data_IF_933682069934
#
_entry.id   IF_933682069934
#
_cell.length_a   1.000
_cell.length_b   1.000
_cell.length_c   1.000
_cell.angle_alpha   90.00
_cell.angle_beta   90.00
_cell.angle_gamma   90.00
#
_symmetry.space_group_name_H-M   'P 1'
#
loop_
_entity.id
_entity.type
_entity.pdbx_description
1 polymer ?
#
# COMPACT_ATOMS: atom_id res chain seq x y z
N UNK A 1 22.47 -26.46 -13.44
CA UNK A 1 20.63 -25.88 -13.61
C UNK A 1 20.64 -24.55 -12.95
N UNK A 2 21.29 -24.31 -11.91
CA UNK A 2 21.55 -23.53 -11.27
C UNK A 2 22.59 -21.77 -11.40
N UNK A 3 23.19 -22.04 -12.22
CA UNK A 3 24.34 -21.24 -12.52
C UNK A 3 24.13 -20.40 -13.66
N UNK A 4 22.92 -20.94 -14.79
CA UNK A 4 22.15 -20.38 -15.83
C UNK A 4 21.29 -19.02 -15.16
N UNK A 5 20.07 -19.89 -14.67
CA UNK A 5 18.82 -19.07 -14.24
C UNK A 5 19.79 -17.68 -13.39
N UNK A 6 20.46 -17.97 -12.92
CA UNK A 6 20.87 -16.67 -11.72
C UNK A 6 21.58 -15.45 -12.50
N UNK A 7 22.49 -16.15 -13.77
CA UNK A 7 22.70 -15.25 -15.17
C UNK A 7 21.36 -14.25 -15.64
N UNK A 8 20.75 -15.48 -15.73
CA UNK A 8 19.41 -14.56 -16.76
C UNK A 8 18.61 -13.81 -15.91
N UNK A 9 18.98 -13.78 -14.77
CA UNK A 9 17.87 -12.98 -13.56
C UNK A 9 18.57 -12.07 -13.63
N UNK A 10 20.01 -11.81 -13.24
CA UNK A 10 20.60 -10.58 -13.25
C UNK A 10 20.78 -9.93 -14.57
N UNK A 11 20.32 -10.41 -15.68
CA UNK A 11 20.84 -9.48 -16.90
C UNK A 11 19.42 -9.00 -17.07
N UNK A 12 18.39 -9.82 -16.54
CA UNK A 12 16.84 -9.46 -17.18
C UNK A 12 16.42 -8.43 -16.14
N UNK A 13 17.07 -8.51 -14.98
CA UNK A 13 16.31 -7.72 -13.54
C UNK A 13 16.49 -5.69 -14.19
N UNK A 14 17.05 -5.43 -14.85
CA UNK A 14 17.12 -4.30 -14.97
C UNK A 14 16.49 -3.97 -16.31
N UNK A 15 16.18 -4.25 -17.22
CA UNK A 15 15.58 -4.39 -18.41
C UNK A 15 13.94 -4.76 -18.41
N UNK A 16 13.87 -5.29 -17.33
CA UNK A 16 12.23 -5.65 -17.12
C UNK A 16 12.03 -5.03 -15.88
N UNK A 17 12.70 -3.98 -15.03
CA UNK A 17 12.41 -2.94 -14.47
C UNK A 17 11.80 -1.87 -15.03
N UNK A 18 12.19 -1.67 -16.17
CA UNK A 18 12.59 -0.26 -17.12
C UNK A 18 10.87 -0.15 -17.65
N UNK A 19 11.01 -1.89 -18.36
CA UNK A 19 10.15 -1.88 -18.96
C UNK A 19 8.34 -2.69 -18.04
N UNK A 20 8.99 -2.46 -17.09
CA UNK A 20 7.27 -2.99 -16.17
C UNK A 20 7.17 -1.05 -15.90
N UNK A 21 8.11 -0.51 -15.61
CA UNK A 21 7.47 1.41 -15.38
C UNK A 21 6.87 1.84 -16.42
N UNK A 22 7.73 1.25 -17.78
CA UNK A 22 6.76 1.84 -18.96
C UNK A 22 5.32 1.14 -19.17
N UNK A 23 5.41 0.10 -18.84
CA UNK A 23 4.08 -0.40 -18.87
C UNK A 23 3.11 0.39 -17.96
N UNK A 24 3.44 0.71 -16.36
CA UNK A 24 2.50 0.62 -15.12
C UNK A 24 1.94 2.55 -16.06
N UNK A 25 3.07 3.34 -16.75
CA UNK A 25 3.14 4.69 -16.78
C UNK A 25 2.01 4.69 -18.30
N UNK A 26 2.05 3.85 -19.29
CA UNK A 26 0.90 3.94 -20.11
C UNK A 26 -0.16 3.27 -19.53
N UNK A 27 -0.09 2.28 -18.60
CA UNK A 27 -1.59 1.61 -18.06
C UNK A 27 -2.05 2.69 -17.60
N UNK A 28 -1.14 3.67 -16.87
CA UNK A 28 -1.74 4.83 -15.98
C UNK A 28 -2.57 5.66 -17.22
N UNK A 29 -1.85 6.16 -18.40
CA UNK A 29 -2.19 6.73 -19.07
C UNK A 29 -3.66 6.55 -19.85
N UNK A 30 -3.71 4.98 -20.27
CA UNK A 30 -4.76 4.49 -21.01
C UNK A 30 -6.04 4.34 -19.96
N UNK A 31 -5.85 3.96 -18.70
CA UNK A 31 -6.54 3.72 -17.67
C UNK A 31 -7.75 5.27 -17.57
N UNK A 32 -6.84 6.65 -17.56
CA UNK A 32 -7.39 7.91 -17.30
C UNK A 32 -7.94 8.50 -18.72
N UNK A 33 -7.35 8.49 -19.66
CA UNK A 33 -7.49 8.77 -21.35
C UNK A 33 -8.78 8.42 -21.40
N UNK A 34 -8.81 6.93 -21.05
CA UNK A 34 -9.96 6.09 -21.60
C UNK A 34 -11.16 6.39 -20.94
N UNK A 35 -11.28 6.98 -19.70
CA UNK A 35 -12.29 7.43 -19.09
C UNK A 35 -12.81 8.87 -19.62
N UNK A 36 -12.62 9.63 -20.20
CA UNK A 36 -12.85 10.59 -20.51
C UNK A 36 -12.98 10.73 -21.89
N UNK A 37 -13.47 9.46 -22.49
CA UNK A 37 -13.54 9.42 -23.96
C UNK A 37 -12.63 10.43 -25.06
N UNK A 38 -11.47 10.75 -24.46
CA UNK A 38 -10.65 11.01 -25.89
C UNK A 38 -10.70 9.84 -26.54
N UNK A 39 -10.90 9.91 -28.18
CA UNK A 39 -10.73 9.75 -29.25
C UNK A 39 -9.04 9.87 -29.83
N UNK A 40 -8.51 10.49 -28.68
CA UNK A 40 -6.80 11.16 -28.97
C UNK A 40 -5.62 10.06 -29.48
N UNK A 41 -5.00 10.81 -30.37
CA UNK A 41 -3.60 9.57 -30.72
C UNK A 41 -2.85 9.64 -29.12
N UNK A 42 -3.09 10.28 -27.97
CA UNK A 42 -2.76 9.77 -26.99
C UNK A 42 -3.07 8.41 -26.40
N UNK A 43 -3.92 8.24 -26.35
CA UNK A 43 -5.08 7.18 -25.79
C UNK A 43 -4.52 5.65 -27.18
N UNK A 44 -4.14 5.46 -28.28
CA UNK A 44 -3.30 5.15 -29.23
C UNK A 44 -2.08 5.06 -29.06
N UNK A 45 -1.21 6.11 -28.66
CA UNK A 45 0.38 5.55 -28.30
C UNK A 45 -0.03 4.92 -27.22
N UNK A 46 -0.84 5.50 -25.79
CA UNK A 46 -0.78 4.22 -24.62
C UNK A 46 -1.37 2.91 -25.36
N UNK A 47 -2.55 2.36 -25.81
CA UNK A 47 -2.37 1.18 -26.18
C UNK A 47 -1.47 0.10 -26.90
N UNK A 48 -0.89 1.03 -27.93
CA UNK A 48 0.37 0.01 -28.70
C UNK A 48 1.55 0.19 -28.27
N UNK A 49 1.97 0.73 -27.04
CA UNK A 49 3.22 1.16 -26.23
C UNK A 49 2.75 -0.12 -25.16
N UNK A 50 1.46 -0.79 -24.66
CA UNK A 50 1.07 -1.80 -24.07
C UNK A 50 0.86 -2.66 -24.69
N UNK A 51 0.37 -2.82 -26.17
CA UNK A 51 0.33 -4.04 -26.80
C UNK A 51 1.84 -4.62 -27.34
N UNK A 52 3.43 -3.58 -27.49
CA UNK A 52 4.55 -4.08 -27.80
C UNK A 52 5.11 -4.48 -26.43
N UNK A 53 5.35 -3.63 -25.13
CA UNK A 53 5.95 -4.12 -24.10
C UNK A 53 5.30 -5.71 -23.28
N UNK A 54 4.19 -6.05 -23.45
CA UNK A 54 3.69 -7.15 -23.18
C UNK A 54 4.06 -8.37 -23.68
N UNK A 55 4.88 -8.76 -25.05
CA UNK A 55 5.47 -9.55 -24.99
C UNK A 55 6.89 -9.89 -24.49
N UNK A 56 7.46 -8.72 -23.87
CA UNK A 56 8.21 -9.24 -23.09
C UNK A 56 8.63 -9.76 -22.11
N UNK A 57 7.53 -9.73 -21.33
CA UNK A 57 6.49 -10.76 -19.76
C UNK A 57 6.39 -12.16 -20.08
N UNK A 58 5.84 -12.59 -21.56
CA UNK A 58 5.72 -13.47 -22.02
C UNK A 58 6.67 -14.38 -22.23
N UNK A 59 8.27 -13.10 -23.04
CA UNK A 59 9.59 -13.99 -22.95
C UNK A 59 10.50 -14.14 -21.74
N UNK A 60 10.24 -13.22 -21.16
CA UNK A 60 10.44 -13.69 -19.13
C UNK A 60 10.33 -14.94 -19.14
N UNK A 61 8.59 -15.26 -18.74
CA UNK A 61 7.96 -16.21 -18.31
C UNK A 61 8.57 -17.46 -19.16
N UNK A 62 8.79 -17.21 -20.30
CA UNK A 62 8.76 -18.90 -21.25
C UNK A 62 10.30 -19.15 -20.51
N UNK A 63 11.38 -18.27 -20.87
CA UNK A 63 12.46 -18.49 -20.19
C UNK A 63 12.50 -18.83 -19.02
N UNK A 64 12.40 -18.70 -18.27
CA UNK A 64 12.21 -19.23 -16.70
C UNK A 64 11.67 -20.48 -16.73
N UNK A 65 10.13 -21.06 -17.35
CA UNK A 65 9.44 -22.22 -17.54
C UNK A 65 10.80 -22.97 -17.89
N UNK A 66 11.53 -22.57 -19.16
CA UNK A 66 12.36 -23.63 -19.81
C UNK A 66 13.71 -23.77 -19.05
N UNK A 67 13.95 -23.09 -18.05
CA UNK A 67 14.94 -23.08 -17.15
C UNK A 67 14.48 -24.18 -15.73
N UNK A 68 13.68 -24.21 -15.79
CA UNK A 68 12.83 -25.18 -14.59
C UNK A 68 13.50 -24.30 -13.35
N UNK A 69 12.85 -23.01 -13.13
CA UNK A 69 13.18 -22.50 -11.95
C UNK A 69 12.11 -22.61 -11.12
N UNK A 70 12.70 -22.78 -9.82
CA UNK A 70 11.49 -23.02 -8.86
C UNK A 70 10.48 -22.13 -8.26
N UNK A 71 10.75 -20.99 -8.93
CA UNK A 71 9.15 -19.97 -8.40
C UNK A 71 8.70 -19.46 -9.86
N UNK A 72 8.67 -20.25 -10.84
CA UNK A 72 7.86 -19.86 -12.17
C UNK A 72 6.58 -19.90 -12.37
N UNK A 73 5.62 -20.06 -10.56
CA UNK A 73 4.39 -19.27 -10.72
C UNK A 73 4.20 -18.12 -10.45
N UNK A 74 5.66 -17.38 -10.07
CA UNK A 74 5.45 -15.78 -9.79
C UNK A 74 5.71 -14.80 -11.33
N UNK A 75 6.09 -15.92 -12.11
CA UNK A 75 6.32 -15.47 -13.76
C UNK A 75 5.23 -15.48 -14.38
N UNK A 76 4.27 -16.32 -14.03
CA UNK A 76 3.02 -16.45 -14.43
C UNK A 76 2.53 -15.30 -14.06
N UNK A 77 2.40 -14.89 -12.65
CA UNK A 77 1.63 -13.48 -12.20
C UNK A 77 2.06 -12.30 -12.67
N UNK A 78 3.30 -12.22 -12.88
CA UNK A 78 4.36 -11.23 -13.86
C UNK A 78 3.38 -10.74 -15.25
N UNK A 79 3.00 -12.38 -15.93
CA UNK A 79 2.54 -12.23 -17.30
C UNK A 79 1.00 -11.73 -16.72
N UNK A 80 0.11 -12.46 -16.02
CA UNK A 80 -1.12 -11.60 -15.74
C UNK A 80 -1.13 -10.06 -14.87
N UNK A 81 -0.01 -9.52 -14.63
CA UNK A 81 -0.04 -8.40 -13.80
C UNK A 81 1.19 -7.72 -13.95
N UNK A 82 1.74 -7.35 -14.77
CA UNK A 82 2.94 -7.05 -15.20
C UNK A 82 3.84 -5.93 -14.47
N UNK A 83 2.98 -4.87 -13.80
CA UNK A 83 3.98 -4.24 -12.86
C UNK A 83 4.10 -4.63 -11.58
N UNK A 84 3.46 -5.49 -11.33
CA UNK A 84 4.17 -6.66 -9.82
C UNK A 84 5.14 -6.79 -10.25
N UNK A 85 6.49 -7.08 -11.49
CA UNK A 85 7.60 -7.26 -11.41
C UNK A 85 8.48 -6.42 -11.09
N UNK A 86 8.12 -5.19 -10.96
CA UNK A 86 8.64 -4.06 -10.26
C UNK A 86 9.31 -4.10 -9.31
N UNK A 87 10.96 -4.11 -9.05
CA UNK A 87 11.76 -4.75 -7.49
C UNK A 87 11.41 -6.18 -7.36
N UNK A 88 10.42 -6.96 -8.25
CA UNK A 88 10.67 -8.56 -8.22
C UNK A 88 11.72 -8.61 -7.50
N UNK A 89 11.77 -10.08 -6.42
CA UNK A 89 12.47 -11.00 -5.79
C UNK A 89 13.16 -11.62 -6.54
N UNK A 90 14.73 -12.03 -6.73
CA UNK A 90 15.48 -13.07 -6.87
C UNK A 90 14.46 -14.60 -7.02
N UNK A 91 14.46 -15.07 -8.00
CA UNK A 91 14.04 -15.94 -8.84
C UNK A 91 14.33 -17.55 -7.92
N UNK A 92 15.75 -17.77 -7.45
CA UNK A 92 16.77 -18.20 -7.07
C UNK A 92 16.04 -18.40 -5.12
N UNK A 93 16.72 -17.41 -4.67
CA UNK A 93 16.48 -17.29 -3.06
C UNK A 93 15.04 -16.70 -2.52
N UNK A 94 15.13 -15.64 -3.38
CA UNK A 94 13.79 -14.55 -3.23
C UNK A 94 14.14 -13.85 -2.07
N UNK A 95 15.23 -13.61 -1.21
CA UNK A 95 16.16 -12.83 -0.95
C UNK A 95 16.65 -11.76 -0.97
N UNK A 96 16.90 -11.58 -2.19
CA UNK A 96 17.27 -10.54 -3.11
C UNK A 96 16.30 -9.87 -3.93
N UNK A 97 16.36 -8.28 -3.89
CA UNK A 97 15.94 -7.41 -4.98
C UNK A 97 16.82 -6.73 -6.08
N UNK A 98 16.63 -6.41 -7.10
CA UNK A 98 17.33 -5.55 -8.01
C UNK A 98 16.63 -4.11 -7.43
N UNK A 99 17.16 -2.92 -7.65
CA UNK A 99 16.99 -1.92 -7.04
C UNK A 99 17.80 -1.06 -8.11
N UNK A 100 17.34 0.17 -9.21
CA UNK A 100 18.48 0.85 -9.92
C UNK A 100 19.61 1.52 -9.33
N UNK A 101 19.58 2.18 -8.03
CA UNK A 101 20.86 2.95 -7.51
C UNK A 101 21.58 2.11 -6.71
N UNK A 102 20.97 0.63 -6.12
CA UNK A 102 21.75 0.23 -5.05
C UNK A 102 21.84 -1.40 -5.85
N UNK A 103 21.60 -1.46 -7.24
CA UNK A 103 21.70 -3.02 -7.86
C UNK A 103 20.92 -3.73 -6.55
N UNK A 104 21.39 -5.30 -7.26
CA UNK A 104 20.98 -6.08 -6.06
C UNK A 104 21.36 -6.54 -4.85
N UNK A 105 20.41 -6.63 -4.28
CA UNK A 105 20.60 -5.93 -2.30
C UNK A 105 19.62 -6.96 -1.74
N UNK A 106 19.56 -7.42 -0.57
CA UNK A 106 19.68 -8.24 0.28
C UNK A 106 18.28 -7.33 1.17
N UNK A 107 16.63 -8.54 1.32
CA UNK A 107 15.84 -7.29 1.94
C UNK A 107 15.87 -7.77 3.20
N UNK A 108 16.87 -6.87 3.90
CA UNK A 108 16.81 -6.68 5.60
C UNK A 108 15.80 -5.80 6.28
N UNK A 109 15.50 -5.81 7.42
CA UNK A 109 14.33 -4.88 8.52
C UNK A 109 15.13 -3.38 8.12
N UNK A 110 16.71 -3.25 7.99
CA UNK A 110 17.16 -1.79 7.77
C UNK A 110 17.10 -1.63 6.22
N UNK A 111 17.40 -2.24 5.14
CA UNK A 111 17.04 -1.84 3.76
C UNK A 111 15.47 -1.16 3.72
N UNK A 112 14.26 -2.08 4.76
CA UNK A 112 12.90 -1.99 4.36
C UNK A 112 12.93 -0.43 4.98
N UNK A 113 13.22 -0.37 6.23
CA UNK A 113 13.36 1.06 7.00
C UNK A 113 13.77 2.26 5.98
N UNK A 114 14.95 1.74 5.27
CA UNK A 114 15.34 3.02 4.35
C UNK A 114 14.63 3.30 3.36
N UNK A 115 14.00 2.74 2.67
CA UNK A 115 13.31 2.78 1.55
C UNK A 115 12.02 3.20 1.88
N UNK A 116 10.83 3.02 3.21
CA UNK A 116 9.96 3.05 3.91
C UNK A 116 10.10 4.48 3.97
N UNK A 117 11.21 5.07 4.37
CA UNK A 117 11.69 7.02 4.95
C UNK A 117 11.34 7.20 3.32
N UNK A 118 12.40 6.89 2.44
CA UNK A 118 12.25 8.13 1.30
C UNK A 118 11.47 7.85 0.28
N UNK A 119 10.43 6.75 0.55
CA UNK A 119 9.35 7.44 0.00
C UNK A 119 8.20 7.96 0.63
N UNK A 120 8.25 7.98 1.44
CA UNK A 120 7.43 8.57 2.74
C UNK A 120 7.43 10.05 2.20
N UNK A 121 8.26 10.53 2.02
CA UNK A 121 8.43 12.42 1.09
C UNK A 121 8.14 12.70 0.21
N UNK A 122 8.34 11.94 -0.79
CA UNK A 122 8.00 12.01 -1.81
C UNK A 122 6.70 11.84 -2.09
N UNK A 123 5.93 10.82 -1.80
CA UNK A 123 4.55 10.43 -1.71
C UNK A 123 3.80 11.18 -0.97
N UNK A 124 3.86 12.23 0.30
CA UNK A 124 3.21 13.17 1.05
C UNK A 124 2.99 14.50 -0.16
N UNK A 125 4.27 14.60 -1.06
CA UNK A 125 4.26 15.80 -2.09
C UNK A 125 2.87 15.50 -2.70
N UNK A 126 3.13 13.94 -3.59
CA UNK A 126 2.16 13.86 -4.68
C UNK A 126 0.39 13.74 -3.98
N UNK A 127 0.34 13.09 -2.61
CA UNK A 127 -0.62 13.19 -2.28
C UNK A 127 -1.62 14.85 -2.06
N UNK A 128 -0.62 15.37 -1.52
CA UNK A 128 -0.70 16.87 -1.63
C UNK A 128 -0.91 17.78 -2.77
N UNK A 129 -0.32 17.15 -3.92
CA UNK A 129 -0.75 17.65 -5.36
C UNK A 129 -2.25 17.57 -5.60
N UNK A 130 -2.83 16.40 -5.09
CA UNK A 130 -3.95 16.01 -5.62
C UNK A 130 -5.04 17.20 -5.26
N UNK A 131 -4.99 17.80 -4.18
CA UNK A 131 -5.93 18.98 -4.21
C UNK A 131 -5.65 20.42 -4.76
N UNK A 132 -4.54 20.65 -5.11
CA UNK A 132 -4.48 21.85 -6.40
C UNK A 132 -5.35 21.26 -8.01
N UNK A 133 -4.84 19.85 -8.10
CA UNK A 133 -5.08 19.37 -9.11
C UNK A 133 -6.93 19.54 -9.00
N UNK A 134 -7.36 18.37 -7.82
CA UNK A 134 -9.04 18.54 -7.64
C UNK A 134 -9.46 19.85 -7.69
N UNK A 135 -8.73 20.72 -6.94
CA UNK A 135 -9.23 22.10 -7.35
C UNK A 135 -9.47 23.02 -8.79
N UNK A 136 -8.49 22.63 -9.32
CA UNK A 136 -8.57 23.03 -10.73
C UNK A 136 -9.14 22.00 -11.72
N UNK A 137 -9.80 21.29 -11.08
CA UNK A 137 -10.61 20.20 -12.35
C UNK A 137 -12.12 21.23 -11.70
N UNK A 138 -12.21 21.20 -10.79
CA UNK A 138 -13.73 21.79 -9.93
C UNK A 138 -13.96 23.15 -10.46
N UNK A 139 -13.11 23.78 -10.57
CA UNK A 139 -13.30 25.80 -10.81
C UNK A 139 -13.58 25.80 -12.24
N UNK A 140 -12.40 25.10 -13.02
CA UNK A 140 -12.55 25.25 -14.47
C UNK A 140 -13.33 24.32 -15.48
N UNK A 141 -13.80 23.41 -14.65
CA UNK A 141 -14.65 22.48 -15.32
C UNK A 141 -15.11 22.83 -16.85
N UNK A 142 -15.45 23.69 -16.83
CA UNK A 142 -16.16 23.94 -17.97
C UNK A 142 -14.84 24.51 -19.37
N UNK A 143 -13.81 25.10 -18.60
CA UNK A 143 -13.18 25.05 -19.74
C UNK A 143 -12.75 24.13 -20.19
N UNK A 144 -11.93 22.99 -19.09
CA UNK A 144 -11.58 21.69 -19.56
C UNK A 144 -12.13 21.26 -20.59
N UNK A 145 -13.45 21.00 -20.15
CA UNK A 145 -14.28 20.49 -21.19
C UNK A 145 -14.40 20.93 -22.35
N UNK A 146 -14.09 22.39 -22.48
CA UNK A 146 -14.26 22.76 -23.89
C UNK A 146 -13.23 22.89 -24.85
N UNK A 147 -12.27 22.07 -24.47
CA UNK A 147 -10.49 22.32 -24.78
C UNK A 147 -9.86 20.90 -24.85
N UNK A 148 -10.23 20.07 -25.77
CA UNK A 148 -9.69 18.54 -25.69
C UNK A 148 -8.40 18.56 -25.24
N UNK A 149 -7.44 19.72 -25.45
CA UNK A 149 -6.00 19.39 -24.65
C UNK A 149 -6.15 19.69 -23.24
N UNK A 150 -6.66 20.38 -22.75
CA UNK A 150 -6.76 20.49 -20.88
C UNK A 150 -7.74 19.34 -20.50
N UNK A 151 -8.77 18.72 -21.55
CA UNK A 151 -8.70 17.66 -20.74
C UNK A 151 -8.00 16.44 -20.79
N UNK A 152 -7.04 15.86 -22.05
CA UNK A 152 -6.03 15.31 -21.82
C UNK A 152 -4.95 15.87 -21.09
N UNK A 153 -4.56 16.97 -20.66
CA UNK A 153 -3.56 17.13 -19.82
C UNK A 153 -4.10 16.95 -18.05
N UNK A 154 -5.67 17.15 -17.87
CA UNK A 154 -5.62 16.86 -16.99
C UNK A 154 -5.98 15.50 -16.22
N UNK A 155 -6.54 14.62 -17.58
CA UNK A 155 -6.29 13.21 -17.38
C UNK A 155 -5.22 12.48 -17.43
N UNK A 156 -3.72 13.26 -17.97
CA UNK A 156 -2.61 12.73 -17.62
C UNK A 156 -1.63 13.41 -16.14
N UNK A 157 -2.54 14.29 -15.73
CA UNK A 157 -1.85 14.72 -14.44
C UNK A 157 -2.42 13.91 -13.25
N UNK A 158 -3.86 13.75 -13.51
CA UNK A 158 -4.49 12.25 -12.20
C UNK A 158 -4.10 10.88 -12.91
N UNK A 159 -3.42 10.74 -14.17
CA UNK A 159 -2.75 9.62 -14.31
C UNK A 159 -1.80 9.75 -13.88
N UNK A 160 -1.13 10.49 -13.67
CA UNK A 160 0.55 10.44 -13.40
C UNK A 160 0.11 10.49 -11.86
N UNK A 161 -0.47 11.09 -11.15
CA UNK A 161 -0.73 10.75 -9.57
C UNK A 161 -0.89 9.14 -9.13
N UNK A 162 -2.22 8.66 -9.87
CA UNK A 162 -2.39 7.21 -9.85
C UNK A 162 -1.08 6.28 -9.95
N UNK A 163 -0.08 6.74 -10.96
CA UNK A 163 1.13 6.01 -11.45
C UNK A 163 2.12 6.05 -10.32
N UNK A 164 2.42 7.29 -9.42
CA UNK A 164 3.01 7.21 -8.27
C UNK A 164 2.48 6.53 -7.27
N UNK A 165 0.95 6.39 -6.76
CA UNK A 165 0.48 6.12 -5.72
C UNK A 165 0.72 4.46 -6.19
N UNK A 166 0.38 4.04 -7.50
CA UNK A 166 0.53 2.42 -7.58
C UNK A 166 2.12 1.94 -7.47
N UNK A 167 3.04 2.72 -8.24
CA UNK A 167 4.60 2.69 -7.94
C UNK A 167 5.31 2.14 -6.45
N UNK A 168 4.96 3.47 -5.46
CA UNK A 168 4.98 3.59 -4.25
C UNK A 168 4.23 2.07 -3.68
N UNK A 169 3.42 1.53 -3.89
CA UNK A 169 2.62 0.34 -2.98
C UNK A 169 3.06 -0.84 -3.62
N UNK A 170 3.42 -0.91 -5.21
CA UNK A 170 4.36 -1.74 -5.50
C UNK A 170 5.26 -2.25 -5.00
N UNK A 171 6.30 -1.29 -4.61
CA UNK A 171 7.43 -1.27 -4.18
C UNK A 171 7.03 -1.44 -2.59
N UNK A 172 6.82 -1.08 -2.02
CA UNK A 172 6.43 -1.41 -0.30
C UNK A 172 6.06 -2.95 -0.62
N UNK A 173 5.17 -3.57 -1.22
CA UNK A 173 4.72 -4.98 -1.00
C UNK A 173 5.62 -5.69 -1.69
N UNK A 174 6.42 -5.64 -2.37
CA UNK A 174 7.73 -6.39 -2.73
C UNK A 174 8.50 -6.67 -1.98
N UNK A 175 9.09 -5.17 -1.26
CA UNK A 175 9.94 -5.31 -0.38
C UNK A 175 9.17 -6.08 1.16
N UNK A 176 8.01 -5.72 1.67
CA UNK A 176 7.05 -6.19 2.99
C UNK A 176 7.48 -8.27 2.66
N UNK A 177 7.35 -8.84 3.42
CA UNK A 177 7.75 -9.77 3.89
C UNK A 177 5.96 -10.32 4.00
N UNK A 178 5.43 -9.81 4.71
CA UNK A 178 4.11 -10.04 5.01
C UNK A 178 2.74 -9.70 3.84
N UNK A 179 3.03 -9.67 2.46
CA UNK A 179 2.42 -8.75 1.69
C UNK A 179 0.93 -8.52 2.11
N UNK A 180 0.04 -9.32 2.88
CA UNK A 180 -1.30 -9.40 3.24
C UNK A 180 -1.35 -8.76 4.43
N UNK A 181 -0.76 -8.63 5.17
CA UNK A 181 -0.74 -7.43 6.71
C UNK A 181 -0.37 -6.06 6.05
N UNK A 182 0.29 -5.78 4.97
CA UNK A 182 0.73 -4.63 4.13
C UNK A 182 -0.15 -4.32 3.79
N UNK A 183 -1.02 -4.49 3.17
CA UNK A 183 -2.69 -4.35 2.24
C UNK A 183 -3.53 -3.95 3.25
N UNK A 184 -3.62 -5.09 4.17
CA UNK A 184 -4.86 -4.73 5.43
C UNK A 184 -4.00 -3.14 5.81
N UNK A 185 -3.14 -3.05 6.28
CA UNK A 185 -2.82 -1.91 6.96
C UNK A 185 -2.73 -0.80 5.88
N UNK A 186 -2.36 -0.80 5.20
CA UNK A 186 -2.83 0.15 3.75
C UNK A 186 -3.67 -0.08 2.90
N UNK A 187 -5.06 -0.38 3.51
CA UNK A 187 -5.97 -0.61 3.02
C UNK A 187 -6.66 0.88 1.49
N UNK A 188 -6.59 2.02 2.50
CA UNK A 188 -6.93 2.78 1.68
C UNK A 188 -6.13 3.39 0.05
N UNK A 189 -4.88 2.95 0.51
CA UNK A 189 -3.92 3.45 -0.76
C UNK A 189 -4.21 2.31 -1.61
N UNK A 190 -4.52 0.86 -1.42
CA UNK A 190 -5.12 -0.15 -1.90
C UNK A 190 -6.72 0.09 -2.91
N UNK A 191 -7.46 0.80 -2.37
CA UNK A 191 -8.62 1.26 -2.54
C UNK A 191 -8.91 2.26 -3.69
N UNK A 192 -7.52 3.43 -3.45
CA UNK A 192 -7.78 4.22 -4.66
C UNK A 192 -6.78 4.10 -5.87
N UNK A 193 -5.84 2.75 -5.41
CA UNK A 193 -5.65 2.07 -6.81
C UNK A 193 -6.43 1.01 -7.82
N UNK A 194 -7.14 0.13 -6.64
CA UNK A 194 -8.55 -0.54 -7.55
C UNK A 194 -9.50 0.01 -7.84
N UNK A 195 -9.95 1.25 -7.46
CA UNK A 195 -11.29 1.73 -7.87
C UNK A 195 -11.06 1.84 -9.24
N UNK A 196 -10.13 2.51 -10.29
CA UNK A 196 -9.86 2.79 -11.18
C UNK A 196 -10.01 1.91 -12.21
N UNK A 197 -9.40 1.04 -11.37
CA UNK A 197 -9.05 -0.10 -12.17
C UNK A 197 -10.78 -1.18 -12.77
N UNK A 198 -11.09 -1.10 -11.92
CA UNK A 198 -12.49 -1.60 -11.63
C UNK A 198 -13.21 -0.67 -12.40
N UNK A 199 -13.61 0.58 -12.53
CA UNK A 199 -14.32 1.43 -13.53
C UNK A 199 -13.98 1.12 -15.07
N UNK A 200 -12.18 1.01 -15.18
CA UNK A 200 -12.11 0.35 -16.31
C UNK A 200 -12.55 -1.57 -16.78
N UNK A 201 -12.49 -1.79 -15.83
CA UNK A 201 -12.74 -3.16 -16.24
C UNK A 201 -14.11 -3.74 -16.27
N UNK A 202 -15.26 -2.61 -15.74
CA UNK A 202 -16.65 -3.10 -16.38
C UNK A 202 -16.54 -2.39 -17.50
N UNK A 203 -16.29 -1.26 -17.79
CA UNK A 203 -15.90 -0.82 -19.25
C UNK A 203 -16.17 -1.83 -20.23
N UNK A 204 -14.48 -2.49 -20.60
CA UNK A 204 -14.15 -3.79 -21.03
C UNK A 204 -15.14 -5.13 -21.63
N UNK A 205 -15.82 -5.45 -20.01
CA UNK A 205 -16.49 -6.17 -20.37
C UNK A 205 -17.90 -5.88 -21.07
N UNK A 206 -18.13 -4.23 -21.29
CA UNK A 206 -19.55 -3.67 -21.99
C UNK A 206 -19.36 -4.28 -23.13
N UNK A 207 -18.31 -3.27 -23.27
CA UNK A 207 -18.21 -3.22 -24.74
C UNK A 207 -17.19 -4.61 -25.47
N UNK A 208 -16.90 -5.79 -24.87
CA UNK A 208 -16.44 -6.78 -25.06
C UNK A 208 -17.72 -7.72 -25.31
N UNK A 209 -18.46 -7.79 -24.11
CA UNK A 209 -19.88 -8.63 -24.46
C UNK A 209 -20.83 -8.14 -24.85
N UNK A 210 -20.84 -6.52 -25.44
CA UNK A 210 -21.73 -6.11 -26.26
C UNK A 210 -21.55 -6.32 -27.95
N UNK A 211 -20.12 -6.45 -28.01
CA UNK A 211 -19.26 -7.14 -29.25
C UNK A 211 -19.99 -8.33 -29.37
N UNK A 212 -19.80 -9.00 -28.58
CA UNK A 212 -20.32 -10.32 -28.88
C UNK A 212 -22.24 -10.96 -28.59
N UNK A 213 -22.67 -10.29 -27.98
CA UNK A 213 -23.66 -9.53 -28.15
C UNK A 213 -24.98 -8.96 -28.61
N UNK A 214 -24.17 -8.36 -29.66
CA UNK A 214 -25.28 -7.18 -30.64
C UNK A 214 -25.47 -8.01 -31.92
N UNK A 215 -24.63 -9.45 -31.90
CA UNK A 215 -25.64 -10.27 -32.70
C UNK A 215 -26.61 -11.01 -32.65
N UNK A 216 -27.02 -11.06 -31.06
CA UNK A 216 -28.52 -11.91 -30.54
C UNK A 216 -28.99 -10.90 -30.06
N UNK A 217 -29.23 -9.66 -29.62
CA UNK A 217 -29.76 -8.28 -28.96
C UNK A 217 -29.95 -7.00 -29.23
N UNK A 218 -30.82 -7.34 -30.85
CA UNK A 218 -31.09 -5.98 -31.39
C UNK A 218 -32.09 -5.53 -30.37
N UNK A 219 -33.29 -5.78 -29.60
CA UNK A 219 -34.10 -5.58 -29.08
C UNK A 219 -34.52 -4.83 -27.65
N UNK A 220 -33.33 -4.56 -26.85
CA UNK A 220 -33.17 -3.68 -25.52
C UNK A 220 -32.68 -2.41 -25.04
N UNK A 221 -32.40 -2.07 -26.03
CA UNK A 221 -31.09 -1.44 -25.99
C UNK A 221 -31.18 0.41 -24.90
N UNK A 222 -31.98 0.60 -24.65
CA UNK A 222 -31.95 2.36 -23.92
C UNK A 222 -32.45 2.45 -22.77
N UNK A 223 -32.63 1.08 -21.98
CA UNK A 223 -32.38 1.33 -20.07
C UNK A 223 -31.68 0.91 -19.83
N UNK A 224 -30.33 0.49 -20.27
CA UNK A 224 -29.48 -0.29 -19.54
C UNK A 224 -28.39 0.67 -19.57
N UNK A 225 -28.31 1.38 -20.39
CA UNK A 225 -27.31 2.66 -20.12
C UNK A 225 -26.71 3.69 -19.43
N UNK A 226 -28.17 4.39 -19.13
CA UNK A 226 -28.31 5.50 -18.10
C UNK A 226 -28.06 5.02 -16.28
N UNK A 227 -28.02 3.58 -16.14
CA UNK A 227 -27.66 3.01 -14.91
C UNK A 227 -26.28 3.13 -14.90
N UNK A 228 -25.62 2.90 -16.05
CA UNK A 228 -23.88 2.14 -16.21
C UNK A 228 -23.08 3.81 -15.68
N UNK A 229 -23.95 4.82 -16.54
CA UNK A 229 -23.21 6.23 -17.05
C UNK A 229 -23.29 6.91 -15.56
N UNK A 230 -25.01 6.79 -14.50
CA UNK A 230 -24.11 7.11 -13.26
C UNK A 230 -23.20 6.16 -11.95
N UNK A 231 -22.96 5.42 -12.56
CA UNK A 231 -22.11 4.22 -11.83
C UNK A 231 -20.41 4.56 -11.77
N UNK A 232 -20.87 5.08 -13.20
CA UNK A 232 -19.07 5.55 -13.38
C UNK A 232 -18.94 6.36 -12.99
N UNK A 233 -19.51 7.66 -12.88
CA UNK A 233 -19.66 9.25 -12.27
C UNK A 233 -19.64 8.79 -10.60
N UNK A 234 -20.14 7.81 -10.26
CA UNK A 234 -20.28 7.62 -8.89
C UNK A 234 -18.95 7.00 -8.21
N UNK A 235 -18.06 6.39 -9.03
CA UNK A 235 -17.05 5.68 -8.81
C UNK A 235 -16.21 6.71 -9.01
N UNK A 236 -15.87 7.37 -9.95
CA UNK A 236 -15.09 8.30 -9.90
C UNK A 236 -15.20 9.78 -8.68
N UNK A 237 -16.29 9.67 -8.09
CA UNK A 237 -16.62 10.88 -6.78
C UNK A 237 -15.69 9.70 -5.62
N UNK A 238 -16.32 8.57 -5.80
CA UNK A 238 -15.40 8.09 -4.36
C UNK A 238 -14.12 7.92 -3.99
N UNK A 239 -13.52 7.87 -5.92
CA UNK A 239 -11.69 7.64 -6.11
C UNK A 239 -11.71 8.66 -5.58
N UNK A 240 -12.11 10.05 -5.90
CA UNK A 240 -11.98 11.24 -5.19
C UNK A 240 -11.45 11.61 -3.99
N UNK A 241 -13.27 10.94 -3.32
CA UNK A 241 -13.23 10.84 -1.93
C UNK A 241 -12.28 10.31 -1.01
N UNK A 242 -11.64 9.17 -1.46
CA UNK A 242 -10.23 8.31 -1.20
C UNK A 242 -9.21 8.54 -1.19
N UNK A 243 -9.12 9.37 -2.47
CA UNK A 243 -7.79 10.32 -2.38
C UNK A 243 -7.65 11.43 -1.04
N UNK A 244 -8.28 12.07 -1.05
CA UNK A 244 -8.68 13.05 -0.28
C UNK A 244 -8.20 12.69 1.43
N UNK A 245 -9.05 11.62 1.80
CA UNK A 245 -8.65 10.39 2.56
C UNK A 245 -7.56 9.62 3.08
N UNK A 246 -6.63 9.66 1.67
CA UNK A 246 -5.75 8.93 1.82
C UNK A 246 -4.85 10.28 2.11
N UNK A 247 -4.56 11.34 1.49
CA UNK A 247 -4.33 12.58 2.03
C UNK A 247 -4.08 12.80 3.82
N UNK A 248 -5.61 13.08 4.45
CA UNK A 248 -6.08 13.58 5.88
C UNK A 248 -4.94 12.21 6.61
N UNK A 249 -5.06 10.54 5.83
CA UNK A 249 -4.74 9.36 6.62
C UNK A 249 -3.34 9.71 6.83
N UNK A 250 -2.39 9.92 5.51
CA UNK A 250 -1.11 10.06 5.69
C UNK A 250 -0.60 11.11 6.52
N UNK A 251 -1.56 12.47 6.46
CA UNK A 251 -0.67 13.17 7.39
C UNK A 251 -1.13 13.29 8.42
N UNK A 252 -2.20 12.49 9.24
CA UNK A 252 -2.37 12.33 10.41
C UNK A 252 -1.08 10.99 10.74
N UNK A 253 -0.82 10.03 10.16
CA UNK A 253 0.10 9.26 10.47
C UNK A 253 1.51 9.14 10.35
N UNK A 254 1.91 10.77 9.74
CA UNK A 254 2.96 11.28 9.48
C UNK A 254 3.86 11.94 10.98
N UNK A 255 3.17 12.63 11.90
CA UNK A 255 3.27 13.03 13.17
C UNK A 255 4.14 12.00 14.28
N UNK A 256 4.99 10.35 13.57
CA UNK A 256 5.35 9.91 14.75
C UNK A 256 6.23 10.43 16.06
N UNK A 257 6.76 11.53 15.35
CA UNK A 257 7.64 12.24 16.64
C UNK A 257 6.40 13.19 18.02
N UNK A 258 5.41 13.40 17.25
CA UNK A 258 4.74 13.93 18.25
C UNK A 258 3.91 12.41 19.18
N UNK A 259 4.15 11.09 17.96
CA UNK A 259 2.86 10.42 18.89
C UNK A 259 4.24 9.49 19.48
N UNK A 260 5.58 9.54 19.64
CA UNK A 260 6.80 8.97 20.76
C UNK A 260 6.24 9.86 21.69
N UNK A 261 6.79 11.43 21.90
CA UNK A 261 6.96 12.22 22.43
C UNK A 261 5.67 11.86 23.78
N UNK A 262 4.73 12.13 23.19
CA UNK A 262 3.21 11.50 23.88
C UNK A 262 3.37 10.29 24.81
N UNK A 263 3.42 9.19 23.89
CA UNK A 263 3.97 7.73 24.75
C UNK A 263 5.38 8.19 25.57
N UNK A 264 6.40 8.34 25.37
CA UNK A 264 7.20 8.84 26.58
C UNK A 264 6.65 9.62 27.86
N UNK A 265 5.72 10.77 27.52
CA UNK A 265 4.97 11.22 28.67
C UNK A 265 4.12 10.26 29.15
N UNK A 266 3.15 9.35 28.93
CA UNK A 266 2.33 8.56 29.19
C UNK A 266 3.12 7.70 29.94
N UNK A 267 4.34 7.13 29.15
CA UNK A 267 5.20 5.66 29.79
C UNK A 267 5.81 6.54 31.23
N UNK A 268 6.37 8.02 31.16
CA UNK A 268 6.37 8.50 32.80
C UNK A 268 5.48 8.60 33.91
N UNK A 269 4.21 8.94 32.93
CA UNK A 269 2.95 9.09 33.77
C UNK A 269 3.06 7.59 35.00
N UNK A 270 3.27 6.61 34.05
CA UNK A 270 2.85 5.25 34.23
C UNK A 270 4.32 4.61 35.21
N UNK A 271 5.56 5.24 35.14
CA UNK A 271 6.04 4.50 35.87
C UNK A 271 6.00 4.88 37.28
N UNK A 272 5.40 6.60 37.11
CA UNK A 272 5.16 7.40 38.33
C UNK A 272 3.95 6.56 39.42
N UNK A 273 3.26 5.77 38.94
CA UNK A 273 2.10 5.62 39.23
C UNK A 273 2.21 4.14 39.73
N UNK A 274 3.29 3.12 39.19
CA UNK A 274 3.59 1.98 39.65
C UNK A 274 4.52 1.97 40.80
N UNK A 275 5.42 3.62 41.09
CA UNK A 275 6.21 3.52 42.24
C UNK A 275 5.14 3.89 43.43
N UNK A 276 4.61 4.57 43.27
CA UNK A 276 3.28 5.32 44.09
C UNK A 276 2.91 3.58 44.39
N UNK A 277 2.09 2.81 44.07
CA UNK A 277 1.92 1.87 44.59
C UNK A 277 2.45 1.08 45.08
N UNK A 278 4.10 0.68 44.12
CA UNK A 278 5.40 -0.14 45.54
C UNK A 278 5.19 0.06 46.74
N UNK A 279 5.37 1.71 46.69
CA UNK A 279 5.51 2.23 48.25
C UNK A 279 4.77 2.48 48.98
N UNK A 280 3.51 2.28 48.64
CA UNK A 280 1.82 1.78 49.37
C UNK A 280 2.09 0.37 49.84
N UNK A 281 2.62 -0.32 49.19
CA UNK A 281 2.96 -2.06 49.26
C UNK A 281 3.95 -2.51 50.19
N UNK A 282 4.84 -1.13 50.29
CA UNK A 282 6.26 -1.67 51.39
C UNK A 282 5.69 -1.25 52.72
N UNK A 283 5.04 0.50 52.83
CA UNK A 283 4.28 0.67 53.91
C UNK A 283 3.18 -0.11 54.72
N UNK A 284 2.33 -1.09 54.20
CA UNK A 284 1.57 -1.74 54.29
C UNK A 284 2.14 -3.22 54.73
N UNK A 285 2.96 -3.67 54.05
CA UNK A 285 4.22 -4.65 54.53
C UNK A 285 4.42 -4.73 55.72
N UNK A 286 5.42 -3.01 55.96
CA UNK A 286 5.97 -2.82 57.12
C UNK A 286 5.00 -2.90 58.61
N UNK A 287 3.59 -2.26 58.23
CA UNK A 287 2.77 -2.02 58.96
C UNK A 287 2.51 -3.50 59.47
N UNK A 288 2.44 -4.41 58.99
CA UNK A 288 1.62 -5.82 59.16
C UNK A 288 2.73 -6.80 59.99
N UNK A 289 4.60 -6.25 59.42
CA UNK A 289 5.51 -6.98 59.98
C UNK A 289 5.80 -6.34 61.40
N UNK A 290 5.21 -5.18 61.95
CA UNK A 290 5.46 -4.09 63.11
C UNK A 290 4.16 -5.36 63.53
N UNK A 291 2.99 -5.03 63.93
CA UNK A 291 1.04 -5.66 64.32
C UNK A 291 1.69 -6.71 64.10
N UNK A 292 2.47 -8.05 63.22
CA UNK A 292 2.80 -9.34 63.69
C UNK A 292 4.17 -9.34 64.92
N UNK A 293 4.85 -8.33 65.07
CA UNK A 293 5.62 -8.43 66.01
C UNK A 293 5.33 -8.13 67.84
N UNK A 294 4.49 -6.86 67.41
CA UNK A 294 4.08 -7.04 68.81
C UNK A 294 3.02 -7.55 68.76
N UNK A 295 2.36 -8.85 67.71
CA UNK A 295 1.02 -9.34 68.63
C UNK A 295 1.93 -10.93 69.07
N UNK A 296 3.02 -11.21 68.75
CA UNK A 296 3.67 -12.01 69.43
C UNK A 296 4.68 -11.87 70.89
N UNK A 297 5.24 -10.18 70.96
CA UNK A 297 5.68 -9.88 72.03
C UNK A 297 4.76 -9.88 73.07
N UNK A 298 3.52 -9.47 72.69
CA UNK A 298 2.41 -9.26 73.86
C UNK A 298 1.55 -11.02 74.65
N UNK A 299 2.23 -12.05 73.76
CA UNK A 299 1.68 -13.25 73.26
C UNK A 299 2.61 -14.00 74.56
N UNK A 300 3.80 -13.32 74.04
CA UNK A 300 5.40 -13.58 75.39
C UNK A 300 4.54 -13.11 76.68
N UNK A 301 4.54 -12.21 76.75
CA UNK A 301 4.15 -11.39 77.79
C UNK A 301 2.94 -11.87 78.67
N UNK A 302 1.70 -11.92 77.92
CA UNK A 302 0.93 -12.60 78.92
C UNK A 302 1.14 -14.34 78.99
N UNK A 303 2.03 -15.34 78.33
CA UNK A 303 2.14 -16.03 78.82
C UNK A 303 3.26 -16.41 79.94
N UNK A 304 4.23 -15.47 80.14
CA UNK A 304 5.32 -15.07 80.78
C UNK A 304 4.52 -14.38 82.73
N UNK A 305 3.50 -13.68 82.16
CA UNK A 305 2.84 -13.49 83.45
C UNK A 305 1.60 -14.32 84.24
N UNK A 306 0.66 -15.41 83.37
CA UNK A 306 0.48 -16.44 83.27
C UNK A 306 1.23 -17.65 84.58
N UNK A 307 1.97 -17.84 84.10
CA UNK A 307 3.29 -18.79 84.17
C UNK A 307 3.88 -18.28 86.14
N UNK A 308 3.62 -16.75 85.87
CA UNK A 308 4.24 -16.54 86.90
C UNK A 308 3.34 -16.33 88.10
N UNK A 309 1.87 -16.14 88.06
CA UNK A 309 0.75 -16.40 88.66
C UNK A 309 0.48 -17.48 89.18
N UNK A 310 1.00 -19.06 88.57
CA UNK A 310 0.31 -20.17 88.57
C UNK A 310 1.83 -21.03 89.93
N UNK A 311 2.80 -19.86 89.84
CA UNK A 311 3.25 -20.41 91.10
C UNK A 311 3.38 -19.89 92.50
#
# INVERSE_FOLDING_TARGET
>A
MNRYTKKVDQFAAAPMFVVSILFLAFFAGMLHLRNLESEGLSLAICEWSLFLLYPCFIIEAMVHLALGSPRWKLNLLFCLVPPLRITARDQMTGRAIWFPVLAWTEVDKQFCTRVRKTFSAPMLVIALLVLPLFAVEHYWQKQIESSPMLADLAAMATGFIWFAFTLEFIIMISIEQKRLDYCRKHWIDLAVICLPMIAFLRTLRITGSAMRLQRLARLQQLTRSARIFRLKSLVMKLYRALLVLEIVNRFLHRNPEKRIARLEELLLEKEQEMEAIRSEMRLLSERITLKSLSETEAESETVSITQRKAA
#
